data_IF_974256717592
#
_entry.id   IF_974256717592
#
_cell.length_a   1.000
_cell.length_b   1.000
_cell.length_c   1.000
_cell.angle_alpha   90.00
_cell.angle_beta   90.00
_cell.angle_gamma   90.00
#
_symmetry.space_group_name_H-M   'P 1'
#
loop_
_entity.id
_entity.type
_entity.pdbx_description
1 polymer ?
#
# COMPACT_ATOMS: atom_id res chain seq x y z
N UNK A 1 -3.33 -0.99 38.94
CA UNK A 1 -3.27 0.23 38.59
C UNK A 1 -4.48 0.67 38.51
N UNK A 2 -4.67 2.01 39.67
CA UNK A 2 -5.57 2.54 40.26
C UNK A 2 -7.19 2.89 39.66
N UNK A 3 -8.05 2.80 39.97
CA UNK A 3 -9.78 3.01 39.30
C UNK A 3 -9.89 5.00 39.54
N UNK A 4 -10.37 5.57 38.64
CA UNK A 4 -10.24 6.86 38.77
C UNK A 4 -11.48 7.18 39.71
N UNK A 5 -12.04 6.53 40.54
CA UNK A 5 -13.16 6.21 41.35
C UNK A 5 -12.03 6.79 42.82
N UNK A 6 -11.18 6.40 42.52
CA UNK A 6 -10.38 5.99 43.63
C UNK A 6 -9.14 7.26 43.67
N UNK A 7 -9.33 7.80 42.52
CA UNK A 7 -8.15 9.07 42.42
C UNK A 7 -9.59 10.17 42.82
N UNK A 8 -10.82 10.16 42.60
CA UNK A 8 -11.86 11.15 42.96
C UNK A 8 -11.82 11.04 44.62
N UNK A 9 -11.82 10.28 45.59
CA UNK A 9 -11.90 9.80 46.56
C UNK A 9 -10.55 10.36 47.05
N UNK A 10 -9.53 10.38 46.83
CA UNK A 10 -8.14 10.78 47.61
C UNK A 10 -8.55 12.36 47.24
N UNK A 11 -8.96 12.56 46.19
CA UNK A 11 -8.60 14.38 45.95
C UNK A 11 -10.05 14.92 46.94
N UNK A 12 -11.07 14.63 46.89
CA UNK A 12 -12.20 14.75 47.88
C UNK A 12 -11.45 14.52 49.47
N UNK A 13 -11.43 13.85 49.67
CA UNK A 13 -10.98 13.65 51.00
C UNK A 13 -9.56 14.41 51.76
N UNK A 14 -8.78 14.50 50.42
CA UNK A 14 -7.56 15.62 50.90
C UNK A 14 -8.47 17.06 50.60
N UNK A 15 -9.74 17.96 50.15
CA UNK A 15 -9.58 18.97 50.28
C UNK A 15 -10.86 18.96 51.36
N UNK A 16 -11.72 18.08 51.77
CA UNK A 16 -12.64 18.01 53.15
C UNK A 16 -11.94 18.21 54.38
N UNK A 17 -10.82 17.24 54.32
CA UNK A 17 -10.27 16.93 55.83
C UNK A 17 -8.79 17.73 55.88
N UNK A 18 -8.42 18.45 54.52
CA UNK A 18 -7.24 19.35 54.72
C UNK A 18 -6.34 18.56 55.25
N UNK A 19 -5.81 17.41 55.03
CA UNK A 19 -4.55 16.69 55.17
C UNK A 19 -3.52 17.10 54.02
N UNK A 20 -2.32 16.15 54.22
CA UNK A 20 -1.73 16.30 53.46
C UNK A 20 -2.12 15.28 51.90
N UNK A 21 -1.18 15.59 50.79
CA UNK A 21 -1.12 14.60 49.83
C UNK A 21 -1.23 13.25 49.85
N UNK A 22 -0.11 12.71 50.53
CA UNK A 22 0.83 11.79 51.27
C UNK A 22 -0.55 11.26 51.85
N UNK A 23 -0.85 11.96 52.84
CA UNK A 23 -1.95 11.31 53.59
C UNK A 23 -3.19 10.79 53.21
N UNK A 24 -3.29 11.70 52.07
CA UNK A 24 -4.89 11.09 51.57
C UNK A 24 -4.66 10.01 50.91
N UNK A 25 -3.48 10.05 50.34
CA UNK A 25 -3.02 8.38 49.39
C UNK A 25 -3.13 7.64 49.88
N UNK A 26 -2.10 7.07 51.49
CA UNK A 26 -2.13 6.08 52.67
C UNK A 26 -3.90 5.69 53.09
N UNK A 27 -4.53 6.90 53.19
CA UNK A 27 -6.35 6.68 53.38
C UNK A 27 -6.90 5.66 52.50
N UNK A 28 -6.42 5.62 51.26
CA UNK A 28 -7.27 4.93 49.96
C UNK A 28 -5.97 3.91 49.49
N UNK A 29 -5.23 3.30 50.21
CA UNK A 29 -4.06 2.64 49.43
C UNK A 29 -3.51 3.27 48.61
N UNK A 30 -3.45 4.72 48.23
CA UNK A 30 -2.62 5.07 47.41
C UNK A 30 -1.18 5.28 47.17
N UNK A 31 0.21 4.91 45.86
CA UNK A 31 0.96 5.53 46.16
C UNK A 31 1.59 6.96 46.81
N UNK A 32 1.75 7.52 47.44
CA UNK A 32 2.22 8.47 48.00
C UNK A 32 2.64 9.43 46.74
N UNK A 33 3.29 9.45 45.71
CA UNK A 33 3.90 10.12 44.88
C UNK A 33 3.00 10.62 44.06
N UNK A 34 2.00 8.70 43.80
CA UNK A 34 0.60 8.92 42.51
C UNK A 34 -0.41 9.99 43.22
N UNK A 35 -0.46 9.97 44.79
CA UNK A 35 -1.79 11.00 45.43
C UNK A 35 -1.03 12.35 45.21
N UNK A 36 -0.11 12.86 45.46
CA UNK A 36 0.72 13.76 45.25
C UNK A 36 0.21 14.55 43.46
N UNK A 37 0.78 13.48 42.74
CA UNK A 37 0.84 14.07 40.81
C UNK A 37 -1.10 14.32 40.89
N UNK A 38 -2.24 13.55 41.31
CA UNK A 38 -3.50 13.58 41.42
C UNK A 38 -4.00 15.22 41.54
N UNK A 39 -3.41 15.46 42.97
CA UNK A 39 -3.88 16.60 43.78
C UNK A 39 -3.28 18.17 43.27
N UNK A 40 -1.66 17.47 42.92
CA UNK A 40 -1.30 18.32 41.63
C UNK A 40 -1.62 18.98 40.50
N UNK A 41 -2.61 18.15 39.79
CA UNK A 41 -2.90 18.07 38.38
C UNK A 41 -4.19 18.42 38.78
N UNK A 42 -4.71 17.99 40.29
CA UNK A 42 -6.18 18.92 40.19
C UNK A 42 -5.89 20.77 40.45
N UNK A 43 -5.01 21.26 41.42
CA UNK A 43 -4.78 21.97 41.83
C UNK A 43 -4.16 23.12 40.10
N UNK A 44 -3.89 22.18 39.38
CA UNK A 44 -3.43 22.79 37.94
C UNK A 44 -4.98 22.90 37.15
N UNK A 45 -5.72 22.29 37.13
CA UNK A 45 -6.98 22.36 36.33
C UNK A 45 -7.90 23.11 36.57
N UNK A 46 -7.95 23.37 38.63
CA UNK A 46 -8.69 24.33 39.09
C UNK A 46 -7.78 25.84 38.45
N UNK A 47 -7.18 25.81 38.31
CA UNK A 47 -6.17 27.19 38.18
C UNK A 47 -6.35 27.96 36.85
N UNK A 48 -6.09 26.91 35.68
CA UNK A 48 -5.86 27.41 34.57
C UNK A 48 -7.54 26.53 33.97
N UNK A 49 -8.93 27.62 33.50
CA UNK A 49 -9.92 26.70 32.97
C UNK A 49 -9.41 26.00 31.54
N UNK A 50 -10.29 24.98 31.30
CA UNK A 50 -10.01 23.64 30.54
C UNK A 50 -8.77 23.39 30.38
N UNK A 51 -8.09 21.72 30.41
CA UNK A 51 -7.43 21.12 30.99
C UNK A 51 -6.87 21.46 29.29
N UNK A 52 -5.51 21.99 29.29
CA UNK A 52 -5.05 22.16 28.02
C UNK A 52 -4.01 20.68 27.76
N UNK A 53 -4.74 20.29 26.68
CA UNK A 53 -4.54 18.98 26.43
C UNK A 53 -3.08 18.52 26.13
N UNK A 54 -2.98 17.46 27.06
CA UNK A 54 -1.84 16.90 26.91
C UNK A 54 -0.60 17.01 25.87
N UNK A 55 0.20 17.97 25.99
CA UNK A 55 1.23 18.00 24.76
C UNK A 55 1.82 17.08 24.21
N UNK A 56 1.13 16.56 23.04
CA UNK A 56 1.62 14.81 22.54
C UNK A 56 3.12 15.53 22.44
N UNK A 57 4.21 14.40 23.20
CA UNK A 57 5.82 14.63 22.64
C UNK A 57 5.26 14.73 21.41
N UNK A 58 6.83 15.80 21.01
CA UNK A 58 6.73 15.84 18.87
C UNK A 58 6.67 14.18 18.75
N UNK A 59 6.23 14.19 18.25
CA UNK A 59 6.59 12.78 17.28
C UNK A 59 7.88 12.95 16.45
N UNK A 60 8.62 11.68 15.74
CA UNK A 60 9.87 12.28 15.24
C UNK A 60 9.75 12.49 13.79
N UNK A 61 10.79 13.84 13.41
CA UNK A 61 10.71 14.45 12.44
C UNK A 61 10.70 13.74 11.13
N UNK A 62 9.63 14.17 9.92
CA UNK A 62 9.64 13.09 8.82
C UNK A 62 10.77 13.38 8.04
N UNK A 63 11.38 12.33 7.26
CA UNK A 63 12.27 12.50 6.62
C UNK A 63 12.15 13.26 5.42
N UNK A 64 11.04 12.83 5.13
CA UNK A 64 10.56 13.58 3.66
C UNK A 64 10.16 15.12 3.80
N UNK A 65 10.54 15.99 3.54
CA UNK A 65 10.13 17.88 3.94
C UNK A 65 9.82 18.05 2.75
N UNK A 66 8.95 19.00 2.65
CA UNK A 66 8.19 19.90 1.65
C UNK A 66 9.46 20.14 0.03
N UNK A 67 10.70 20.23 0.06
CA UNK A 67 11.45 19.94 -1.18
C UNK A 67 11.04 18.81 -1.86
N UNK A 68 11.55 17.76 -0.57
CA UNK A 68 11.09 16.65 -1.54
C UNK A 68 10.31 16.07 -2.10
N UNK A 69 8.59 16.49 -1.36
CA UNK A 69 7.32 16.64 -1.85
C UNK A 69 7.35 17.21 -3.34
N UNK A 70 7.76 18.53 -3.46
CA UNK A 70 7.86 19.31 -4.37
C UNK A 70 8.62 18.97 -5.37
N UNK A 71 9.68 18.30 -5.44
CA UNK A 71 10.22 17.52 -6.39
C UNK A 71 9.37 16.46 -6.93
N UNK A 72 9.48 15.23 -6.30
CA UNK A 72 8.75 14.32 -6.95
C UNK A 72 6.90 14.52 -7.31
N UNK A 73 6.88 15.79 -7.14
CA UNK A 73 5.12 15.81 -7.52
C UNK A 73 5.41 16.71 -9.51
N UNK A 74 6.95 17.44 -9.43
CA UNK A 74 7.27 17.68 -10.64
C UNK A 74 7.51 16.93 -11.61
N UNK A 75 8.39 16.09 -10.67
CA UNK A 75 9.39 14.44 -11.72
C UNK A 75 7.84 13.84 -12.24
N UNK A 76 6.78 13.57 -11.14
CA UNK A 76 5.63 12.75 -11.89
C UNK A 76 4.94 13.68 -13.22
N UNK A 77 4.70 14.80 -12.93
CA UNK A 77 4.10 15.61 -14.07
C UNK A 77 4.59 15.61 -15.34
N UNK A 78 5.98 15.96 -15.04
CA UNK A 78 6.99 15.25 -16.24
C UNK A 78 6.95 14.01 -17.12
N UNK A 79 6.93 13.28 -16.03
CA UNK A 79 6.58 11.79 -16.28
C UNK A 79 5.92 11.12 -16.21
N UNK A 80 5.06 11.28 -16.42
CA UNK A 80 3.26 10.56 -15.61
C UNK A 80 3.00 8.88 -15.51
N UNK A 81 4.46 8.08 -16.64
CA UNK A 81 4.08 6.79 -16.64
C UNK A 81 5.40 6.16 -15.72
N UNK A 82 6.04 7.51 -15.08
CA UNK A 82 7.52 6.59 -14.02
C UNK A 82 7.19 5.94 -13.36
N UNK A 83 7.84 4.48 -12.77
CA UNK A 83 7.53 3.81 -11.99
C UNK A 83 8.48 4.26 -10.49
N UNK A 84 7.90 3.42 -9.78
CA UNK A 84 8.34 4.18 -7.65
C UNK A 84 9.79 4.01 -8.04
N UNK A 85 10.57 3.19 -8.81
CA UNK A 85 12.46 3.30 -8.88
C UNK A 85 12.62 4.36 -9.07
N UNK A 86 12.37 4.98 -10.37
CA UNK A 86 12.98 6.07 -11.07
C UNK A 86 12.31 7.26 -10.19
N UNK A 87 11.37 7.32 -9.84
CA UNK A 87 10.94 7.98 -9.15
C UNK A 87 11.94 8.80 -7.65
N UNK A 88 12.11 7.67 -7.12
CA UNK A 88 13.42 7.37 -6.02
C UNK A 88 14.53 7.55 -6.36
N UNK A 89 14.84 6.97 -7.56
CA UNK A 89 16.56 7.68 -7.87
C UNK A 89 16.72 8.84 -8.06
N UNK A 90 15.76 9.44 -9.31
CA UNK A 90 15.82 11.05 -8.96
C UNK A 90 15.88 12.12 -8.15
N UNK A 91 14.85 11.21 -6.86
CA UNK A 91 14.63 11.75 -5.60
C UNK A 91 16.50 11.24 -4.69
N UNK A 92 16.88 10.21 -4.78
CA UNK A 92 18.08 10.04 -4.20
C UNK A 92 19.62 11.21 -4.97
N UNK A 93 19.64 10.76 -5.93
CA UNK A 93 20.07 11.91 -7.37
C UNK A 93 20.57 13.43 -6.88
N UNK A 94 19.13 14.23 -6.22
CA UNK A 94 18.65 15.05 -6.09
C UNK A 94 19.04 15.87 -4.27
N UNK A 95 18.64 14.94 -3.36
CA UNK A 95 18.71 14.67 -1.71
C UNK A 95 20.01 13.58 -1.30
N UNK A 96 20.98 13.90 -1.17
CA UNK A 96 21.81 13.54 0.19
C UNK A 96 21.11 12.44 1.04
N UNK A 97 21.26 11.22 1.14
CA UNK A 97 20.87 10.89 2.45
C UNK A 97 19.48 10.04 2.59
N UNK A 98 18.78 10.02 1.30
CA UNK A 98 17.46 9.09 1.05
C UNK A 98 17.33 7.72 0.31
N UNK A 99 18.68 7.17 0.67
CA UNK A 99 19.05 5.55 0.52
C UNK A 99 18.32 4.69 0.72
N UNK A 100 17.35 5.24 1.52
CA UNK A 100 16.85 4.01 2.59
C UNK A 100 15.46 4.07 2.59
N UNK A 101 14.02 4.93 2.00
CA UNK A 101 13.15 5.25 2.22
C UNK A 101 11.90 3.88 1.83
N UNK A 102 12.18 3.52 1.08
CA UNK A 102 11.19 2.08 0.54
C UNK A 102 12.10 0.76 0.08
N UNK A 103 11.79 0.42 1.01
CA UNK A 103 12.12 -1.32 1.03
C UNK A 103 11.43 -2.51 -0.05
N UNK A 104 11.85 -3.12 -0.73
CA UNK A 104 11.18 -3.21 -1.82
C UNK A 104 10.63 -4.59 -1.68
N UNK A 105 9.44 -4.96 -1.97
CA UNK A 105 8.58 -6.08 -1.14
C UNK A 105 8.51 -6.87 -2.42
N UNK A 106 8.37 -7.99 -1.78
CA UNK A 106 8.91 -8.98 -2.95
C UNK A 106 7.43 -10.02 -2.99
N UNK A 107 6.51 -10.17 -3.68
CA UNK A 107 5.33 -10.76 -3.91
C UNK A 107 5.42 -12.32 -3.29
N UNK A 108 5.45 -12.92 -2.77
CA UNK A 108 5.30 -14.33 -1.89
C UNK A 108 3.83 -15.03 -2.69
N UNK A 109 4.50 -15.81 -3.60
CA UNK A 109 2.99 -16.33 -4.28
C UNK A 109 3.17 -17.83 -3.20
N UNK A 110 1.87 -17.35 -2.56
CA UNK A 110 1.31 -18.57 -1.29
C UNK A 110 0.80 -19.58 -1.51
N UNK A 111 0.18 -19.46 -3.13
CA UNK A 111 -0.38 -20.67 -3.50
C UNK A 111 0.69 -21.94 -4.22
N UNK A 112 1.56 -21.04 -4.76
CA UNK A 112 3.39 -21.97 -5.16
C UNK A 112 3.72 -22.14 -4.24
N UNK A 113 4.03 -21.75 -2.98
CA UNK A 113 4.82 -21.62 -2.03
C UNK A 113 4.25 -22.51 -0.90
N UNK A 114 2.91 -23.43 -1.00
CA UNK A 114 2.71 -24.34 0.06
C UNK A 114 3.59 -25.48 0.16
N UNK A 115 3.02 -25.83 1.28
CA UNK A 115 4.49 -27.04 1.44
C UNK A 115 3.77 -28.24 0.39
N UNK A 116 2.67 -28.46 0.18
CA UNK A 116 2.23 -29.60 -0.77
C UNK A 116 2.63 -29.06 -2.64
N UNK A 117 2.44 -27.95 -2.74
CA UNK A 117 3.15 -27.65 -3.95
C UNK A 117 4.67 -27.68 -4.28
N UNK A 118 5.29 -27.37 -2.95
CA UNK A 118 6.89 -27.80 -2.93
C UNK A 118 6.54 -28.83 -3.02
N UNK A 119 6.48 -30.08 -2.39
CA UNK A 119 6.26 -31.52 -2.59
C UNK A 119 6.25 -32.31 -3.98
N UNK A 120 5.01 -31.64 -4.24
CA UNK A 120 4.38 -31.87 -5.53
C UNK A 120 5.67 -31.68 -6.91
N UNK A 121 5.95 -30.59 -7.41
CA UNK A 121 7.63 -30.13 -7.42
C UNK A 121 8.73 -30.75 -6.97
N UNK A 122 9.07 -31.26 -5.67
CA UNK A 122 10.21 -31.87 -6.04
C UNK A 122 9.86 -33.70 -6.12
N UNK A 123 8.91 -34.05 -6.02
CA UNK A 123 8.76 -35.56 -6.85
C UNK A 123 8.89 -35.42 -7.77
N UNK A 124 8.12 -34.49 -8.57
CA UNK A 124 8.16 -34.20 -10.53
C UNK A 124 9.65 -34.18 -10.52
N UNK A 125 10.40 -33.60 -9.86
CA UNK A 125 11.63 -32.85 -10.20
C UNK A 125 12.85 -34.38 -10.04
N UNK A 126 12.34 -34.93 -8.88
CA UNK A 126 13.30 -36.30 -8.80
C UNK A 126 13.03 -37.28 -9.71
N UNK A 127 11.38 -37.40 -10.23
CA UNK A 127 11.27 -38.47 -11.36
C UNK A 127 11.57 -37.92 -12.44
N UNK A 128 12.00 -36.52 -13.10
CA UNK A 128 12.12 -36.92 -14.34
C UNK A 128 14.17 -36.39 -14.28
N UNK A 129 14.69 -36.23 -13.06
CA UNK A 129 16.28 -36.08 -12.81
C UNK A 129 17.00 -37.44 -12.99
N UNK A 130 16.36 -38.61 -13.26
CA UNK A 130 16.31 -40.00 -13.06
C UNK A 130 15.91 -40.49 -14.65
N UNK A 131 15.71 -39.32 -15.50
CA UNK A 131 15.46 -39.89 -16.65
C UNK A 131 16.05 -39.34 -17.86
N UNK A 132 16.36 -39.53 -19.44
CA UNK A 132 16.99 -39.32 -20.39
C UNK A 132 17.04 -37.80 -20.68
N UNK A 133 15.90 -37.45 -19.99
CA UNK A 133 15.39 -35.78 -20.41
C UNK A 133 16.49 -34.83 -19.58
N UNK A 134 17.45 -34.01 -21.06
CA UNK A 134 18.40 -33.55 -20.64
C UNK A 134 17.84 -31.93 -21.06
N UNK A 135 17.50 -30.85 -20.17
CA UNK A 135 16.86 -29.90 -21.08
C UNK A 135 17.90 -28.74 -21.72
N UNK A 136 18.92 -28.89 -21.90
CA UNK A 136 19.98 -28.61 -22.84
C UNK A 136 19.98 -28.89 -24.49
N UNK A 137 19.25 -30.51 -24.40
CA UNK A 137 19.68 -31.21 -25.57
C UNK A 137 18.43 -31.42 -26.46
N UNK A 138 17.57 -32.20 -25.23
CA UNK A 138 16.40 -32.92 -25.88
C UNK A 138 15.20 -32.35 -25.80
N UNK A 139 15.62 -31.00 -25.20
CA UNK A 139 13.71 -30.51 -24.59
C UNK A 139 13.39 -29.05 -25.67
N UNK A 140 12.10 -29.52 -26.03
CA UNK A 140 11.32 -27.98 -26.46
C UNK A 140 10.61 -27.36 -25.39
N UNK A 141 10.31 -26.22 -24.73
CA UNK A 141 9.96 -25.72 -24.23
C UNK A 141 8.23 -24.76 -24.80
N UNK A 142 7.35 -24.82 -24.49
CA UNK A 142 5.94 -24.61 -25.19
C UNK A 142 5.51 -23.62 -24.06
N UNK A 143 5.37 -22.24 -24.33
CA UNK A 143 4.47 -21.10 -23.40
C UNK A 143 4.04 -20.64 -24.48
N UNK A 144 2.62 -19.53 -23.72
CA UNK A 144 1.58 -19.10 -24.08
C UNK A 144 1.82 -17.67 -23.46
N UNK A 145 2.17 -16.15 -23.73
CA UNK A 145 2.18 -15.13 -23.39
C UNK A 145 1.56 -14.38 -24.16
N UNK A 146 0.43 -13.53 -22.75
CA UNK A 146 -0.72 -12.63 -23.35
C UNK A 146 -0.15 -11.24 -23.57
N UNK A 147 0.50 -10.16 -24.39
CA UNK A 147 0.69 -9.20 -24.62
C UNK A 147 -0.44 -8.36 -24.40
N UNK A 148 -0.67 -7.43 -23.82
CA UNK A 148 -1.50 -6.23 -24.58
C UNK A 148 -0.96 -4.97 -24.89
N UNK A 149 -0.85 -4.55 -25.96
CA UNK A 149 -0.48 -3.76 -26.99
C UNK A 149 0.20 -2.35 -26.12
N UNK A 150 -1.51 -2.17 -25.48
CA UNK A 150 -1.15 -1.11 -24.30
C UNK A 150 -0.26 -1.51 -23.07
N UNK A 151 0.66 -1.87 -22.96
CA UNK A 151 1.12 -2.17 -22.06
C UNK A 151 1.84 -1.24 -21.06
N UNK A 152 1.18 0.04 -20.68
CA UNK A 152 1.30 1.05 -19.98
C UNK A 152 0.22 0.84 -18.48
N UNK A 153 1.54 1.58 -17.84
CA UNK A 153 0.24 1.39 -16.32
C UNK A 153 -0.85 1.95 -16.54
N UNK A 154 -2.08 1.52 -16.33
CA UNK A 154 -3.32 1.72 -16.45
C UNK A 154 -4.10 2.73 -15.65
N UNK A 155 -2.79 3.65 -14.43
CA UNK A 155 -3.08 4.05 -13.33
C UNK A 155 -2.07 5.27 -13.95
N UNK A 156 -2.87 6.60 -13.83
CA UNK A 156 -1.71 8.08 -13.02
C UNK A 156 -1.35 8.31 -12.12
N UNK A 157 -0.90 9.02 -11.52
CA UNK A 157 -1.28 9.81 -10.03
C UNK A 157 -1.73 11.59 -10.37
N UNK A 158 -2.04 11.15 -9.30
CA UNK A 158 -2.86 12.84 -8.95
C UNK A 158 -2.58 12.98 -7.53
N UNK A 159 -2.88 14.27 -7.61
CA UNK A 159 -2.36 14.85 -5.93
C UNK A 159 -3.29 13.91 -5.23
N UNK A 160 -3.65 14.25 -3.95
CA UNK A 160 -4.31 13.58 -3.25
C UNK A 160 -5.46 14.16 -3.02
N UNK A 161 -6.89 13.34 -3.01
CA UNK A 161 -8.30 14.24 -3.13
C UNK A 161 -8.67 15.12 -3.79
N UNK A 162 -7.58 15.24 -5.46
CA UNK A 162 -7.70 15.21 -7.11
C UNK A 162 -7.98 13.78 -7.64
N UNK A 163 -9.77 13.86 -8.53
CA UNK A 163 -9.67 12.78 -9.43
C UNK A 163 -8.96 12.34 -10.23
N UNK A 164 -8.20 11.69 -10.83
CA UNK A 164 -7.43 11.50 -11.78
C UNK A 164 -8.04 11.55 -12.91
N UNK A 165 -8.33 11.94 -14.32
CA UNK A 165 -9.44 12.18 -15.47
C UNK A 165 -8.01 12.21 -16.12
N UNK A 166 -7.50 10.99 -17.20
CA UNK A 166 -6.81 10.95 -18.02
C UNK A 166 -8.09 10.58 -19.42
N UNK A 167 -8.27 11.79 -19.97
CA UNK A 167 -8.96 11.01 -21.39
C UNK A 167 -7.92 10.21 -22.75
N UNK A 168 -8.38 9.32 -22.79
CA UNK A 168 -7.96 8.03 -23.57
C UNK A 168 -8.87 7.80 -24.52
N UNK A 169 -8.58 7.59 -26.12
CA UNK A 169 -9.20 7.27 -27.48
C UNK A 169 -9.86 6.16 -27.23
N UNK A 170 -9.21 5.22 -26.60
CA UNK A 170 -9.56 3.47 -26.18
C UNK A 170 -9.22 3.23 -24.61
N UNK A 171 -10.08 2.91 -24.01
CA UNK A 171 -9.58 1.80 -22.15
C UNK A 171 -9.10 0.43 -22.76
N UNK A 172 -9.88 -0.28 -23.69
CA UNK A 172 -9.23 -1.98 -23.68
C UNK A 172 -8.16 -1.65 -24.92
N UNK A 173 -6.92 -1.72 -24.78
CA UNK A 173 -6.52 -2.47 -26.11
C UNK A 173 -6.73 -4.03 -26.26
N UNK A 174 -6.22 -3.82 -27.25
CA UNK A 174 -6.00 -4.89 -28.39
C UNK A 174 -4.77 -6.42 -27.32
N UNK A 175 -5.72 -7.31 -26.83
CA UNK A 175 -4.45 -8.20 -26.65
C UNK A 175 -4.07 -9.54 -27.51
N UNK A 176 -2.65 -9.64 -27.48
CA UNK A 176 -2.06 -10.73 -28.96
C UNK A 176 -1.92 -11.84 -27.59
N UNK A 177 -1.84 -12.60 -28.06
CA UNK A 177 -1.25 -14.05 -27.53
C UNK A 177 -0.07 -14.50 -28.68
N UNK A 178 0.86 -14.67 -27.80
CA UNK A 178 2.39 -15.31 -28.52
C UNK A 178 2.52 -16.34 -28.13
N UNK A 179 2.20 -17.64 -28.92
CA UNK A 179 3.10 -18.60 -28.48
C UNK A 179 3.82 -19.13 -29.09
N UNK A 180 5.30 -19.49 -27.85
CA UNK A 180 6.61 -19.85 -28.07
C UNK A 180 6.79 -20.91 -27.98
N UNK A 181 7.97 -21.57 -28.81
CA UNK A 181 8.31 -22.94 -28.59
C UNK A 181 9.88 -22.32 -28.45
N UNK A 182 10.69 -22.79 -27.90
CA UNK A 182 12.47 -22.87 -27.36
C UNK A 182 13.17 -23.47 -27.04
N UNK A 183 14.49 -24.04 -27.51
CA UNK A 183 15.05 -24.65 -26.77
C UNK A 183 16.46 -24.45 -26.43
N UNK A 184 17.58 -25.20 -26.11
CA UNK A 184 18.67 -24.33 -25.43
C UNK A 184 19.56 -24.02 -26.59
N UNK A 185 19.12 -24.31 -28.20
CA UNK A 185 19.97 -23.73 -28.87
C UNK A 185 18.71 -22.49 -29.59
N UNK A 186 18.01 -21.84 -29.06
CA UNK A 186 17.49 -20.53 -29.52
C UNK A 186 15.60 -21.70 -29.43
N UNK A 187 15.26 -20.25 -30.39
CA UNK A 187 13.35 -20.14 -30.73
C UNK A 187 13.46 -20.93 -31.61
N UNK A 188 12.08 -21.97 -31.80
CA UNK A 188 11.86 -23.17 -32.10
C UNK A 188 11.34 -22.60 -33.79
N UNK A 189 9.82 -22.20 -32.79
CA UNK A 189 8.77 -21.22 -33.58
C UNK A 189 8.10 -20.67 -32.80
N UNK A 190 7.75 -19.20 -33.33
CA UNK A 190 6.63 -18.85 -32.59
C UNK A 190 5.37 -18.26 -32.98
N UNK A 191 4.39 -18.28 -33.18
CA UNK A 191 3.00 -17.83 -33.63
C UNK A 191 2.54 -16.93 -32.68
N UNK A 192 1.77 -15.95 -33.93
CA UNK A 192 0.78 -14.95 -33.12
C UNK A 192 -0.55 -15.34 -33.12
N UNK A 193 -1.52 -15.02 -32.09
CA UNK A 193 -2.92 -15.36 -32.48
C UNK A 193 -3.27 -13.73 -32.14
N UNK A 194 -3.95 -13.48 -33.13
CA UNK A 194 -4.66 -12.11 -33.43
C UNK A 194 -6.47 -12.36 -32.53
N UNK A 195 -6.71 -11.49 -31.48
CA UNK A 195 -7.66 -11.35 -31.53
C UNK A 195 -9.18 -11.73 -31.79
N UNK A 196 -9.63 -12.40 -32.35
CA UNK A 196 -11.00 -12.52 -32.80
C UNK A 196 -11.44 -11.14 -32.82
N UNK A 197 -12.08 -9.75 -33.25
CA UNK A 197 -12.53 -8.76 -32.84
C UNK A 197 -14.21 -9.59 -33.35
N UNK A 198 -14.72 -9.43 -32.13
CA UNK A 198 -16.30 -9.38 -32.11
C UNK A 198 -17.14 -8.29 -32.98
N UNK A 199 -17.54 -8.60 -34.49
CA UNK A 199 -18.41 -7.41 -34.93
C UNK A 199 -19.42 -7.16 -33.90
N UNK A 200 -19.50 -5.64 -33.44
CA UNK A 200 -20.36 -5.34 -33.08
C UNK A 200 -21.58 -5.12 -33.56
N UNK A 201 -22.76 -6.30 -32.94
CA UNK A 201 -23.80 -6.35 -33.72
C UNK A 201 -24.77 -4.87 -34.21
N UNK A 202 -24.40 -4.74 -35.20
CA UNK A 202 -25.18 -3.22 -35.69
C UNK A 202 -26.29 -3.08 -34.92
N UNK A 203 -26.63 -2.46 -34.03
CA UNK A 203 -27.86 -1.70 -33.82
C UNK A 203 -28.74 -1.27 -34.53
N UNK A 204 -30.28 -1.78 -35.14
CA UNK A 204 -31.08 -1.27 -36.09
C UNK A 204 -31.60 -0.14 -35.51
N UNK A 205 -31.28 1.10 -35.73
CA UNK A 205 -31.60 2.38 -35.37
C UNK A 205 -32.42 2.58 -37.00
N UNK A 206 -33.94 2.17 -36.02
CA UNK A 206 -35.03 1.97 -36.80
C UNK A 206 -36.48 3.41 -36.25
N UNK A 207 -35.82 4.66 -36.57
CA UNK A 207 -36.62 5.68 -36.52
C UNK A 207 -38.27 5.69 -36.64
N UNK A 208 -38.99 6.04 -35.45
CA UNK A 208 -39.79 7.33 -36.04
C UNK A 208 -40.82 7.56 -34.79
N UNK A 209 -40.18 8.78 -34.07
CA UNK A 209 -41.40 9.46 -33.18
C UNK A 209 -42.49 10.41 -34.18
N UNK A 210 -43.55 9.41 -33.99
CA UNK A 210 -45.49 10.68 -33.99
C UNK A 210 -44.70 11.55 -33.64
N UNK A 211 -44.83 12.46 -34.74
CA UNK A 211 -45.33 14.18 -34.09
C UNK A 211 -46.53 14.20 -33.66
N UNK A 212 -46.42 14.50 -32.64
CA UNK A 212 -48.62 15.01 -31.95
C UNK A 212 -48.43 16.52 -32.52
N UNK A 213 -49.67 16.90 -33.23
CA UNK A 213 -50.26 17.62 -33.84
C UNK A 213 -51.26 18.56 -32.81
N UNK A 214 -51.59 19.11 -32.14
CA UNK A 214 -52.90 20.49 -32.04
C UNK A 214 -53.53 19.67 -30.65
#
# INVERSE_FOLDING_TARGET
MYSEEIKVLVITYHLEKLVSAAKAGREYNVDERTAQRWIKEYKRQQQHGEPDEAKKKPGPKKTLGEEHKAHLMQYIDDNPSAVLNQAMESLTQQFEGMQHLLQEAYFHALARNSELNISKRYEWITKWQNSDMYFMKNCIFIDESGFHINQRRAMAWSQKGSTPIVNVATTKAIWHTILGAICAAGVVNTSIRKPTVKKSKKRKTGTKRKATTK
#
